data_IF_189935230904
#
_entry.id   IF_189935230904
#
_cell.length_a   1.000
_cell.length_b   1.000
_cell.length_c   1.000
_cell.angle_alpha   90.00
_cell.angle_beta   90.00
_cell.angle_gamma   90.00
#
_symmetry.space_group_name_H-M   'P 1'
#
loop_
_entity.id
_entity.type
_entity.pdbx_description
1 polymer ?
#
# COMPACT_ATOMS: atom_id res chain seq x y z
N UNK A 1 -1.78 17.98 11.27
CA UNK A 1 -2.69 18.25 9.60
C UNK A 1 -3.89 17.97 10.75
N UNK A 2 -4.52 18.73 9.84
CA UNK A 2 -6.62 18.05 9.98
C UNK A 2 -6.88 17.40 9.40
N UNK A 3 -8.03 16.42 9.28
CA UNK A 3 -8.75 15.45 8.48
C UNK A 3 -8.49 15.64 6.90
N UNK A 4 -9.17 16.97 6.65
CA UNK A 4 -9.04 17.69 5.06
C UNK A 4 -7.70 17.20 4.26
N UNK A 5 -6.63 17.64 4.96
CA UNK A 5 -5.36 18.14 4.90
C UNK A 5 -4.61 16.66 4.68
N UNK A 6 -4.94 15.93 5.46
CA UNK A 6 -4.47 14.76 5.09
C UNK A 6 -5.33 13.47 4.26
N UNK A 7 -6.50 13.54 4.38
CA UNK A 7 -7.41 12.79 2.97
C UNK A 7 -6.82 13.34 1.38
N UNK A 8 -6.50 14.93 1.63
CA UNK A 8 -5.93 15.72 0.24
C UNK A 8 -4.76 15.06 -0.25
N UNK A 9 -3.54 15.34 0.66
CA UNK A 9 -2.22 14.29 1.17
C UNK A 9 -2.48 12.76 0.22
N UNK A 10 -3.44 12.19 1.09
CA UNK A 10 -3.65 10.66 0.23
C UNK A 10 -4.00 10.80 -1.25
N UNK A 11 -4.70 11.10 -1.49
CA UNK A 11 -5.11 11.68 -2.73
C UNK A 11 -4.35 12.11 -3.48
N UNK A 12 -3.38 12.54 -3.10
CA UNK A 12 -1.87 13.10 -3.90
C UNK A 12 -1.01 11.76 -4.02
N UNK A 13 -1.19 11.32 -3.22
CA UNK A 13 0.22 10.02 -3.33
C UNK A 13 -0.54 8.30 -3.63
N UNK A 14 -1.36 8.55 -3.61
CA UNK A 14 -1.85 7.27 -3.75
C UNK A 14 -1.87 6.66 -4.73
N UNK A 15 -1.93 7.21 -5.64
CA UNK A 15 -1.06 6.79 -7.34
C UNK A 15 0.78 6.27 -7.56
N UNK A 16 0.86 6.95 -6.30
CA UNK A 16 2.37 6.70 -6.15
C UNK A 16 3.01 5.50 -6.04
N UNK A 17 2.20 4.41 -5.16
CA UNK A 17 1.99 3.49 -4.12
C UNK A 17 1.04 2.65 -5.81
N UNK A 18 0.04 2.43 -6.41
CA UNK A 18 -0.36 1.66 -7.13
C UNK A 18 -0.27 1.63 -8.87
N UNK A 19 -0.05 2.23 -9.43
CA UNK A 19 0.72 2.66 -10.70
C UNK A 19 1.42 1.73 -11.23
N UNK A 20 1.35 0.81 -12.14
CA UNK A 20 2.13 0.09 -12.88
C UNK A 20 3.51 0.80 -12.82
N UNK A 21 4.61 0.27 -12.45
CA UNK A 21 6.15 0.85 -12.61
C UNK A 21 6.96 0.72 -13.87
N UNK A 22 7.58 1.96 -14.19
CA UNK A 22 8.62 2.02 -15.26
C UNK A 22 9.60 1.09 -15.64
N UNK A 23 9.55 0.02 -15.31
CA UNK A 23 10.45 -1.04 -14.82
C UNK A 23 11.26 -1.30 -16.37
N UNK A 24 13.13 -1.37 -16.17
CA UNK A 24 13.68 -1.06 -17.45
C UNK A 24 14.51 -2.50 -17.61
N UNK A 25 14.37 -3.64 -16.97
CA UNK A 25 15.13 -4.67 -16.52
C UNK A 25 13.64 -5.67 -16.56
N UNK A 26 13.73 -7.08 -17.32
CA UNK A 26 12.81 -8.23 -17.39
C UNK A 26 12.97 -8.96 -15.93
N UNK A 27 13.72 -9.13 -15.31
CA UNK A 27 14.00 -9.79 -13.93
C UNK A 27 13.24 -9.05 -12.42
N UNK A 28 13.52 -7.31 -12.83
CA UNK A 28 12.09 -7.06 -12.16
C UNK A 28 11.23 -6.84 -12.04
N UNK A 29 10.64 -6.60 -13.66
CA UNK A 29 9.55 -6.75 -14.20
C UNK A 29 8.88 -8.42 -13.88
N UNK A 30 9.53 -9.23 -13.62
CA UNK A 30 8.76 -10.28 -13.34
C UNK A 30 9.00 -10.59 -12.00
N UNK A 31 9.62 -9.87 -11.12
CA UNK A 31 9.70 -9.55 -9.87
C UNK A 31 8.08 -9.11 -9.25
N UNK A 32 8.21 -8.10 -9.94
CA UNK A 32 6.88 -6.96 -9.93
C UNK A 32 5.83 -7.75 -10.28
N UNK A 33 5.43 -8.64 -11.36
CA UNK A 33 4.16 -9.16 -11.55
C UNK A 33 4.19 -10.22 -10.53
N UNK A 34 5.06 -11.60 -9.88
CA UNK A 34 4.55 -12.05 -8.58
C UNK A 34 4.07 -11.42 -7.12
N UNK A 35 4.87 -10.32 -7.18
CA UNK A 35 4.71 -9.24 -5.69
C UNK A 35 3.02 -8.39 -6.00
N UNK A 36 2.78 -8.22 -7.58
CA UNK A 36 1.55 -7.38 -7.78
C UNK A 36 0.23 -7.89 -7.12
N UNK A 37 0.28 -9.32 -6.77
CA UNK A 37 -1.11 -9.37 -5.84
C UNK A 37 -1.22 -9.02 -4.51
N UNK A 38 -0.13 -9.27 -4.09
CA UNK A 38 -0.11 -8.05 -2.55
C UNK A 38 -0.38 -6.61 -2.67
N UNK A 39 0.48 -6.00 -4.16
CA UNK A 39 -0.44 -4.91 -4.22
C UNK A 39 -1.66 -4.33 -4.22
N UNK A 40 -2.43 -5.26 -5.15
CA UNK A 40 -4.07 -5.27 -5.59
C UNK A 40 -4.70 -5.31 -4.10
N UNK A 41 -4.48 -6.43 -3.32
CA UNK A 41 -5.04 -6.54 -2.49
C UNK A 41 -5.40 -5.33 -1.20
N UNK A 42 -4.16 -4.90 -1.27
CA UNK A 42 -4.20 -3.42 -0.40
C UNK A 42 -4.61 -2.30 -1.18
N UNK A 43 -4.66 -2.02 -2.32
CA UNK A 43 -5.25 -1.37 -3.39
C UNK A 43 -6.87 -1.07 -2.80
N UNK A 44 -7.65 -2.16 -2.95
CA UNK A 44 -9.28 -2.01 -3.02
C UNK A 44 -9.57 -1.67 -1.43
N UNK A 45 -9.07 -1.62 -0.44
CA UNK A 45 -9.29 -0.80 0.85
C UNK A 45 -9.05 0.65 0.97
N UNK A 46 -7.45 0.68 0.70
CA UNK A 46 -7.00 2.33 0.25
C UNK A 46 -7.72 3.25 -1.19
N UNK A 47 -7.86 2.27 -2.33
CA UNK A 47 -8.98 3.14 -2.72
C UNK A 47 -10.32 3.64 -2.29
N UNK A 48 -11.14 2.89 -1.61
CA UNK A 48 -12.16 3.17 -0.71
C UNK A 48 -11.89 4.61 -0.20
N UNK A 49 -10.59 4.54 0.95
CA UNK A 49 -10.55 5.97 1.11
C UNK A 49 -9.92 7.22 0.51
N UNK A 50 -9.02 6.79 -0.94
CA UNK A 50 -9.15 7.47 -1.98
C UNK A 50 -10.37 8.37 -2.29
N UNK A 51 -11.79 7.27 -2.90
CA UNK A 51 -12.93 7.95 -3.64
C UNK A 51 -13.66 8.54 -2.06
N UNK A 52 -14.06 8.19 -1.44
CA UNK A 52 -14.62 8.35 -0.51
C UNK A 52 -14.40 8.95 1.21
N UNK A 53 -12.85 8.87 1.63
CA UNK A 53 -12.21 9.02 2.29
C UNK A 53 -12.74 7.89 3.75
N UNK A 54 -13.06 7.14 2.97
CA UNK A 54 -13.47 5.90 4.36
C UNK A 54 -13.71 4.57 3.47
N UNK A 55 -13.53 3.57 4.68
CA UNK A 55 -13.24 1.97 4.21
C UNK A 55 -13.83 1.12 5.54
N UNK A 56 -15.12 1.75 5.85
CA UNK A 56 -15.71 0.94 7.09
C UNK A 56 -15.93 -0.33 6.15
N UNK A 57 -16.57 -0.67 5.40
CA UNK A 57 -16.60 -1.38 4.35
C UNK A 57 -16.04 -3.00 4.81
N UNK A 58 -14.54 -2.28 5.25
CA UNK A 58 -13.69 -3.94 5.77
C UNK A 58 -13.95 -4.35 6.56
N UNK A 59 -14.75 -4.25 7.80
CA UNK A 59 -15.14 -4.15 8.88
C UNK A 59 -16.52 -4.86 9.04
N UNK A 60 -17.10 -4.41 7.87
CA UNK A 60 -18.56 -5.23 7.89
C UNK A 60 -18.59 -6.36 7.03
N UNK A 61 -17.93 -6.58 5.39
CA UNK A 61 -17.98 -7.39 4.88
C UNK A 61 -16.60 -8.93 5.07
N UNK A 62 -17.38 -9.64 5.92
CA UNK A 62 -16.63 -10.50 6.64
C UNK A 62 -16.23 -11.59 5.66
N UNK A 63 -16.74 -11.82 4.47
CA UNK A 63 -16.77 -12.91 3.46
C UNK A 63 -15.10 -12.46 2.90
N UNK A 64 -14.93 -10.91 2.50
CA UNK A 64 -13.95 -10.64 2.11
C UNK A 64 -12.89 -10.60 2.87
N UNK A 65 -12.79 -9.80 4.33
CA UNK A 65 -11.97 -9.84 5.65
C UNK A 65 -12.52 -9.69 6.80
N UNK A 66 -12.14 -11.39 7.06
CA UNK A 66 -13.10 -12.50 7.90
C UNK A 66 -12.49 -11.45 9.25
N UNK A 67 -11.23 -11.31 9.54
CA UNK A 67 -10.63 -10.97 10.68
C UNK A 67 -10.45 -9.76 10.84
N UNK A 68 -10.97 -8.64 10.67
CA UNK A 68 -10.92 -7.36 10.59
C UNK A 68 -12.02 -6.17 11.10
N UNK A 69 -11.39 -6.24 12.45
CA UNK A 69 -12.97 -5.48 13.22
C UNK A 69 -12.47 -4.16 13.86
N UNK A 70 -11.10 -3.72 13.37
CA UNK A 70 -10.74 -2.49 14.20
C UNK A 70 -9.52 -1.90 13.32
N UNK A 71 -9.75 -0.56 13.20
CA UNK A 71 -8.29 0.21 12.73
C UNK A 71 -7.21 -0.53 12.80
N UNK A 72 -7.02 -0.89 14.35
CA UNK A 72 -5.80 -0.98 14.40
C UNK A 72 -5.78 -2.94 13.79
N UNK A 73 -6.63 -3.97 13.34
CA UNK A 73 -6.39 -4.90 12.70
C UNK A 73 -6.31 -4.51 11.24
N UNK A 74 -6.66 -3.28 10.64
CA UNK A 74 -6.57 -3.18 9.35
C UNK A 74 -5.05 -2.94 8.93
N UNK A 75 -4.49 -1.60 9.84
CA UNK A 75 -3.16 -1.31 9.98
C UNK A 75 -1.91 -2.32 10.27
N UNK A 76 -2.55 -3.72 10.89
CA UNK A 76 -1.65 -4.90 11.26
C UNK A 76 -1.80 -5.31 10.18
N UNK A 77 -2.82 -5.90 9.57
CA UNK A 77 -2.85 -6.35 7.70
C UNK A 77 -2.39 -5.58 6.36
N UNK A 78 -2.48 -4.30 6.89
CA UNK A 78 -1.33 -3.40 5.76
C UNK A 78 -0.26 -3.45 6.18
N UNK A 79 0.75 -3.58 6.91
CA UNK A 79 1.93 -3.76 7.79
C UNK A 79 2.52 -5.46 7.53
N UNK A 80 1.80 -5.95 7.41
CA UNK A 80 2.08 -7.79 7.43
C UNK A 80 2.21 -7.53 5.67
N UNK A 81 1.25 -7.55 4.81
CA UNK A 81 1.32 -7.55 3.32
C UNK A 81 2.72 -6.29 3.01
N UNK A 82 2.45 -4.87 3.39
CA UNK A 82 3.85 -4.41 2.53
C UNK A 82 5.18 -4.91 2.85
N UNK A 83 5.59 -5.45 4.59
CA UNK A 83 6.44 -5.71 4.96
C UNK A 83 7.32 -7.51 3.96
N UNK A 84 5.65 -8.48 3.88
CA UNK A 84 6.19 -9.21 2.85
C UNK A 84 6.30 -9.32 1.24
N UNK A 85 5.99 -7.98 0.96
CA UNK A 85 6.63 -7.45 -0.33
C UNK A 85 8.06 -6.95 -0.32
N UNK A 86 8.40 -6.08 1.06
CA UNK A 86 9.70 -5.36 1.35
C UNK A 86 10.38 -7.01 1.37
N UNK A 87 10.59 -7.25 1.83
CA UNK A 87 11.20 -9.05 2.61
C UNK A 87 11.39 -9.67 0.95
N UNK A 88 10.54 -9.92 -0.10
CA UNK A 88 10.95 -10.28 -1.19
C UNK A 88 11.15 -9.73 -2.15
N UNK A 89 11.62 -7.62 -1.95
CA UNK A 89 12.05 -7.15 -2.51
C UNK A 89 13.66 -7.39 -2.64
N UNK A 90 14.11 -7.41 -1.33
CA UNK A 90 15.12 -7.16 -0.40
C UNK A 90 15.84 -8.25 -1.07
N UNK A 91 15.24 -9.67 -1.17
CA UNK A 91 16.06 -10.95 -1.18
C UNK A 91 16.53 -10.83 -2.50
N UNK A 92 16.16 -10.23 -3.94
CA UNK A 92 16.74 -9.86 -5.04
C UNK A 92 17.66 -8.81 -5.13
N UNK A 93 19.00 -9.20 -5.05
CA UNK A 93 20.06 -8.09 -5.49
C UNK A 93 20.06 -7.89 -6.80
N UNK A 94 20.38 -6.66 -7.05
CA UNK A 94 20.44 -5.96 -8.09
C UNK A 94 21.89 -6.58 -8.94
N UNK A 95 22.35 -7.26 -10.16
CA UNK A 95 23.40 -7.52 -10.78
C UNK A 95 23.99 -6.06 -11.44
N UNK A 96 23.16 -4.97 -11.90
CA UNK A 96 23.48 -4.09 -12.41
C UNK A 96 22.83 -2.54 -12.10
N UNK A 97 23.48 -1.34 -12.66
CA UNK A 97 22.64 -0.13 -11.99
C UNK A 97 21.37 -0.02 -12.59
N UNK A 98 20.85 -0.54 -13.71
CA UNK A 98 19.17 -0.56 -14.09
C UNK A 98 18.48 -1.31 -13.04
N UNK A 99 18.91 -2.55 -12.85
CA UNK A 99 17.90 -3.86 -11.71
C UNK A 99 17.89 -2.69 -10.56
N UNK A 100 19.10 -2.02 -10.28
CA UNK A 100 18.72 -0.94 -9.03
C UNK A 100 18.45 0.10 -9.09
N UNK A 101 17.96 0.92 -9.83
CA UNK A 101 16.93 1.73 -10.03
C UNK A 101 15.28 1.15 -10.06
N UNK A 102 15.34 -0.04 -10.60
CA UNK A 102 13.84 -0.90 -10.70
C UNK A 102 13.52 -1.14 -9.39
N UNK A 103 14.59 -1.74 -8.73
CA UNK A 103 14.68 -2.17 -6.95
C UNK A 103 14.25 -0.80 -6.65
N UNK A 104 14.93 0.22 -6.72
CA UNK A 104 14.62 1.80 -5.66
C UNK A 104 13.07 1.88 -5.92
N UNK A 105 12.65 2.34 -7.33
CA UNK A 105 11.35 2.21 -7.83
C UNK A 105 10.44 1.38 -6.96
N UNK A 106 10.18 -0.10 -7.19
CA UNK A 106 9.78 -0.56 -6.39
C UNK A 106 9.84 -0.67 -4.43
N UNK A 107 10.77 0.01 -4.07
CA UNK A 107 11.09 0.20 -2.65
C UNK A 107 10.43 1.67 -2.15
N UNK A 108 10.39 2.35 -3.42
CA UNK A 108 9.62 3.65 -2.75
C UNK A 108 8.10 3.34 -3.04
N UNK A 109 7.64 2.64 -4.17
CA UNK A 109 6.02 2.07 -3.55
C UNK A 109 5.88 1.88 -2.60
N UNK A 110 6.87 0.70 -2.14
CA UNK A 110 6.20 0.30 -0.55
C UNK A 110 6.14 0.76 0.31
N UNK A 111 7.19 2.30 0.28
CA UNK A 111 7.07 3.12 1.25
C UNK A 111 5.80 4.16 1.18
N UNK A 112 5.33 4.74 -0.07
CA UNK A 112 4.10 5.20 0.08
C UNK A 112 3.26 4.38 0.09
N UNK A 113 3.14 2.88 0.05
CA UNK A 113 2.19 1.92 0.41
C UNK A 113 1.75 2.42 1.86
N UNK A 114 2.95 2.47 2.97
CA UNK A 114 3.15 2.50 4.11
C UNK A 114 2.33 3.46 4.84
N UNK A 115 2.77 4.61 3.86
CA UNK A 115 2.01 6.47 4.34
C UNK A 115 1.00 6.22 4.12
N UNK A 116 0.09 5.52 3.27
CA UNK A 116 -1.06 5.59 2.46
C UNK A 116 -2.12 4.69 3.99
N UNK A 117 -1.04 3.45 4.37
CA UNK A 117 -1.96 2.98 5.45
C UNK A 117 -2.04 3.62 7.29
N UNK A 118 -0.68 4.17 7.17
CA UNK A 118 -0.36 5.28 8.57
C UNK A 118 -1.69 6.54 8.44
N UNK A 119 -1.76 6.83 6.99
CA UNK A 119 -2.74 8.24 7.11
C UNK A 119 -4.49 7.39 7.47
N UNK A 120 -4.94 6.14 6.20
CA UNK A 120 -5.87 5.63 6.77
C UNK A 120 -6.16 5.26 8.12
N UNK A 121 -5.40 5.09 8.72
CA UNK A 121 -5.46 4.64 10.04
C UNK A 121 -5.76 5.90 10.90
N UNK A 122 -4.98 6.58 10.70
CA UNK A 122 -5.05 8.27 11.22
C UNK A 122 -6.68 9.06 11.06
N UNK A 123 -7.07 8.68 9.51
CA UNK A 123 -8.57 9.52 9.02
C UNK A 123 -9.83 8.54 10.29
N UNK A 124 -9.44 7.31 10.23
CA UNK A 124 -10.05 6.61 10.70
C UNK A 124 -10.23 6.74 12.66
N UNK A 125 -8.85 6.87 13.21
CA UNK A 125 -9.09 6.59 14.61
C UNK A 125 -9.20 8.56 15.30
N UNK A 126 -8.59 9.56 14.13
CA UNK A 126 -9.05 10.35 14.51
C UNK A 126 -10.97 11.41 14.14
N UNK A 127 -11.86 9.90 14.04
CA UNK A 127 -13.28 9.99 14.20
C UNK A 127 -13.73 10.58 15.65
N UNK A 128 -13.02 10.12 16.81
CA UNK A 128 -13.23 9.99 18.29
C UNK A 128 -13.10 10.80 19.07
N UNK A 129 -12.16 12.06 18.30
CA UNK A 129 -11.23 12.92 18.97
C UNK A 129 -12.13 14.42 18.88
#
# INVERSE_FOLDING_TARGET
>A
MNKSEVLDHFREIFWDAFHRPDLKTERYYQLWHRLEPISDLLAGPLFSVFEKGEYDYVFHDKKRFPNMHSADDFMDWCMEKINHYQEALIAEVPNNEPEKKDQQLLSYQTEVMMQLAEMAYFLKTSENL
#
